data_IF_440755954193
#
_entry.id   IF_440755954193
#
_cell.length_a   1.000
_cell.length_b   1.000
_cell.length_c   1.000
_cell.angle_alpha   90.00
_cell.angle_beta   90.00
_cell.angle_gamma   90.00
#
_symmetry.space_group_name_H-M   'P 1'
#
loop_
_entity.id
_entity.type
_entity.pdbx_description
1 polymer ?
#
# COMPACT_ATOMS: atom_id res chain seq x y z
N UNK A 1 -57.00 19.92 33.40
CA UNK A 1 -56.04 18.81 32.72
C UNK A 1 -54.97 19.49 31.59
N UNK A 2 -53.72 19.99 32.13
CA UNK A 2 -52.60 20.30 31.05
C UNK A 2 -51.31 19.59 32.20
N UNK A 3 -50.91 18.56 31.33
CA UNK A 3 -49.51 17.64 31.79
C UNK A 3 -48.02 18.43 31.47
N UNK A 4 -47.50 18.91 32.50
CA UNK A 4 -46.66 19.23 32.35
C UNK A 4 -45.67 18.31 31.57
N UNK A 5 -45.00 18.46 30.32
CA UNK A 5 -44.47 17.75 29.79
C UNK A 5 -42.84 17.72 30.25
N UNK A 6 -42.15 16.90 31.50
CA UNK A 6 -40.85 17.04 31.77
C UNK A 6 -40.09 16.95 30.33
N UNK A 7 -39.43 17.67 29.52
CA UNK A 7 -38.26 17.30 28.42
C UNK A 7 -37.19 16.84 29.32
N UNK A 8 -37.39 15.22 29.74
CA UNK A 8 -35.96 14.99 29.99
C UNK A 8 -34.79 15.17 28.99
N UNK A 9 -34.07 15.85 29.05
CA UNK A 9 -32.84 15.91 28.43
C UNK A 9 -32.00 14.19 28.62
N UNK A 10 -32.54 13.77 26.87
CA UNK A 10 -32.18 12.71 26.26
C UNK A 10 -30.78 12.88 25.62
N UNK A 11 -29.56 12.79 25.95
CA UNK A 11 -28.27 12.86 24.83
C UNK A 11 -27.60 13.17 25.32
N UNK A 12 -26.74 12.67 26.33
CA UNK A 12 -25.13 12.50 26.98
C UNK A 12 -24.71 11.59 25.47
N UNK A 13 -23.75 12.57 25.01
CA UNK A 13 -23.00 12.26 23.82
C UNK A 13 -22.10 10.89 24.20
N UNK A 14 -22.38 9.66 23.96
CA UNK A 14 -21.34 8.71 24.34
C UNK A 14 -20.09 8.80 23.84
N UNK A 15 -19.33 9.06 25.02
CA UNK A 15 -17.70 9.03 24.68
C UNK A 15 -17.56 8.20 23.75
N UNK A 16 -16.26 8.93 22.47
CA UNK A 16 -15.91 8.50 21.40
C UNK A 16 -15.67 7.01 21.79
N UNK A 17 -16.00 5.79 21.67
CA UNK A 17 -15.59 4.50 21.71
C UNK A 17 -14.08 3.76 21.16
N UNK A 18 -13.68 4.64 20.25
CA UNK A 18 -12.20 4.47 19.76
C UNK A 18 -11.52 6.09 20.46
N UNK A 19 -10.43 4.94 21.69
CA UNK A 19 -9.23 6.01 21.63
C UNK A 19 -8.41 5.82 20.99
N UNK A 20 -7.83 7.12 20.82
CA UNK A 20 -5.98 6.98 20.16
C UNK A 20 -5.15 6.31 20.58
N UNK A 21 -4.96 5.41 20.37
CA UNK A 21 -3.46 4.82 21.08
C UNK A 21 -2.67 6.21 21.68
N UNK A 22 -1.54 6.16 22.97
CA UNK A 22 -0.46 7.17 23.01
C UNK A 22 0.12 7.63 21.74
N UNK A 23 0.50 9.08 21.55
CA UNK A 23 1.76 8.88 20.84
C UNK A 23 2.85 8.40 20.63
N UNK A 24 3.34 7.77 19.34
CA UNK A 24 4.34 6.96 19.38
C UNK A 24 5.55 7.19 19.90
N UNK A 25 6.13 6.54 20.98
CA UNK A 25 7.58 7.10 21.54
C UNK A 25 8.76 7.53 20.11
N UNK A 26 9.15 8.72 19.55
CA UNK A 26 9.87 9.10 18.52
C UNK A 26 10.72 8.07 18.42
N UNK A 27 11.69 7.84 19.31
CA UNK A 27 12.84 6.16 18.78
C UNK A 27 12.35 5.62 19.93
N UNK A 28 12.02 4.24 19.31
CA UNK A 28 12.13 2.83 20.19
C UNK A 28 12.99 2.14 19.78
N UNK A 29 14.19 1.72 19.97
CA UNK A 29 15.09 0.36 19.48
C UNK A 29 14.83 -0.53 20.60
N UNK A 30 13.56 -0.77 21.12
CA UNK A 30 13.48 -2.33 21.60
C UNK A 30 12.47 -2.56 20.75
N UNK A 31 12.02 -1.90 19.85
CA UNK A 31 10.93 -2.80 18.62
C UNK A 31 12.37 -3.34 17.82
N UNK A 32 13.60 -3.09 17.72
CA UNK A 32 14.31 -4.05 16.98
C UNK A 32 14.51 -5.57 17.72
N UNK A 33 14.52 -5.84 18.93
CA UNK A 33 14.59 -6.88 19.34
C UNK A 33 13.27 -7.66 19.20
N UNK A 34 11.99 -7.63 18.76
CA UNK A 34 11.11 -7.96 18.80
C UNK A 34 10.89 -8.58 17.48
N UNK A 35 10.35 -9.91 17.54
CA UNK A 35 9.83 -10.67 16.29
C UNK A 35 8.91 -10.42 15.27
N UNK A 36 7.50 -9.93 16.24
CA UNK A 36 6.89 -9.01 15.18
C UNK A 36 7.56 -7.62 14.49
N UNK A 37 8.32 -7.09 14.69
CA UNK A 37 9.10 -5.95 13.87
C UNK A 37 9.65 -6.47 12.40
N UNK A 38 10.28 -8.00 12.61
CA UNK A 38 10.51 -8.19 11.95
C UNK A 38 9.54 -8.84 10.67
N UNK A 39 8.69 -9.86 10.95
CA UNK A 39 7.25 -10.31 10.61
C UNK A 39 6.71 -8.86 9.78
N UNK A 40 6.96 -7.41 10.24
CA UNK A 40 6.05 -6.71 9.34
C UNK A 40 6.99 -5.83 8.60
N UNK A 41 8.21 -5.78 9.04
CA UNK A 41 9.58 -5.75 7.70
C UNK A 41 9.45 -6.54 6.46
N UNK A 42 8.97 -8.03 6.48
CA UNK A 42 8.99 -8.72 5.67
C UNK A 42 7.50 -8.29 4.81
N UNK A 43 6.51 -8.13 5.90
CA UNK A 43 4.98 -8.22 5.34
C UNK A 43 5.26 -6.83 4.08
N UNK A 44 5.71 -6.16 4.49
CA UNK A 44 5.74 -4.43 3.43
C UNK A 44 7.06 -5.02 2.55
N UNK A 45 7.84 -5.66 2.36
CA UNK A 45 8.78 -6.05 1.46
C UNK A 45 8.07 -6.67 0.53
N UNK A 46 7.47 -8.08 0.73
CA UNK A 46 6.53 -8.75 0.10
C UNK A 46 5.63 -8.30 -0.86
N UNK A 47 4.53 -7.37 0.02
CA UNK A 47 3.13 -6.70 -0.47
C UNK A 47 4.10 -5.58 -1.29
N UNK A 48 5.00 -4.72 -1.20
CA UNK A 48 5.40 -4.07 -2.33
C UNK A 48 6.03 -4.42 -3.43
N UNK A 49 6.90 -5.72 -2.94
CA UNK A 49 7.34 -6.52 -4.50
C UNK A 49 5.78 -6.68 -4.73
N UNK A 50 4.89 -7.62 -4.32
CA UNK A 50 3.90 -7.84 -5.55
C UNK A 50 2.99 -6.93 -6.28
N UNK A 51 2.94 -5.62 -5.31
CA UNK A 51 2.23 -4.68 -5.87
C UNK A 51 2.88 -3.94 -7.39
N UNK A 52 4.15 -3.78 -7.21
CA UNK A 52 5.20 -3.28 -8.30
C UNK A 52 5.14 -4.57 -9.30
N UNK A 53 5.13 -5.63 -8.76
CA UNK A 53 5.24 -6.85 -9.77
C UNK A 53 3.97 -6.69 -10.95
N UNK A 54 2.67 -6.70 -10.47
CA UNK A 54 1.08 -7.17 -10.78
C UNK A 54 1.12 -5.62 -11.69
N UNK A 55 1.10 -4.69 -11.44
CA UNK A 55 0.76 -3.14 -11.78
C UNK A 55 1.95 -3.14 -12.91
N UNK A 56 3.11 -3.34 -12.80
CA UNK A 56 4.31 -2.57 -13.90
C UNK A 56 3.78 -4.27 -15.48
N UNK A 57 3.78 -5.40 -14.64
CA UNK A 57 3.55 -6.20 -15.59
C UNK A 57 1.98 -6.05 -16.38
N UNK A 58 1.10 -5.59 -15.71
CA UNK A 58 -0.51 -5.14 -16.38
C UNK A 58 -0.04 -4.08 -17.71
N UNK A 59 1.10 -2.85 -17.17
CA UNK A 59 1.20 -1.84 -17.80
C UNK A 59 1.76 -2.34 -19.23
N UNK A 60 2.60 -3.10 -18.96
CA UNK A 60 3.80 -3.52 -19.87
C UNK A 60 3.03 -4.49 -20.95
N UNK A 61 1.96 -5.38 -20.52
CA UNK A 61 0.93 -6.36 -20.95
C UNK A 61 0.02 -5.30 -22.29
N UNK A 62 -0.49 -4.11 -21.69
CA UNK A 62 -1.33 -3.74 -22.41
C UNK A 62 -0.81 -2.99 -23.51
N UNK A 63 0.73 -2.13 -23.15
CA UNK A 63 1.77 -1.68 -24.20
C UNK A 63 1.58 -2.25 -25.28
N UNK A 64 2.29 -3.41 -24.72
CA UNK A 64 2.28 -4.65 -25.74
C UNK A 64 1.09 -5.00 -27.20
N UNK A 65 -0.33 -4.97 -25.92
CA UNK A 65 -1.48 -6.16 -27.08
C UNK A 65 -1.74 -4.51 -27.49
N UNK A 66 -1.54 -3.21 -27.34
CA UNK A 66 -2.33 -1.64 -28.22
C UNK A 66 -1.51 -1.41 -29.28
N UNK A 67 -0.09 -1.82 -29.20
CA UNK A 67 1.18 -1.73 -30.04
C UNK A 67 0.52 -2.31 -31.75
N UNK A 68 0.53 -1.26 -32.51
CA UNK A 68 -0.33 -1.16 -33.90
C UNK A 68 1.01 -2.12 -34.47
N UNK A 69 2.41 -1.88 -34.30
CA UNK A 69 3.08 -1.79 -35.18
C UNK A 69 3.73 -3.41 -34.94
N UNK A 70 3.22 -3.88 -33.91
CA UNK A 70 3.30 -5.46 -33.80
C UNK A 70 2.32 -6.41 -33.84
N UNK A 71 1.29 -6.21 -34.82
CA UNK A 71 -0.07 -6.50 -34.56
C UNK A 71 -1.35 -6.36 -33.70
N UNK A 72 -0.96 -5.39 -32.76
CA UNK A 72 -1.82 -5.25 -31.98
C UNK A 72 -3.12 -4.21 -31.83
N UNK A 73 -3.62 -4.23 -31.29
CA UNK A 73 -5.38 -3.65 -31.74
C UNK A 73 -5.29 -2.61 -30.32
N UNK A 74 -6.20 -1.09 -30.87
CA UNK A 74 -6.62 -0.42 -30.64
C UNK A 74 -7.19 -0.68 -28.99
N UNK A 75 -8.20 -1.41 -29.34
CA UNK A 75 -8.96 -1.41 -28.23
C UNK A 75 -8.26 -3.03 -27.59
N UNK A 76 -7.28 -3.28 -27.51
CA UNK A 76 -6.70 -4.97 -27.14
C UNK A 76 -6.63 -4.78 -25.70
N UNK A 77 -6.38 -6.00 -25.02
CA UNK A 77 -6.04 -6.03 -23.44
C UNK A 77 -7.05 -5.09 -22.96
N UNK A 78 -6.43 -4.84 -21.64
CA UNK A 78 -7.74 -4.22 -20.56
C UNK A 78 -7.91 -2.75 -20.50
N UNK A 79 -7.13 -2.11 -21.32
CA UNK A 79 -7.40 -0.62 -21.23
C UNK A 79 -7.04 0.05 -19.95
N UNK A 80 -6.60 1.71 -20.25
CA UNK A 80 -6.46 2.32 -18.83
C UNK A 80 -7.08 2.29 -18.04
N UNK A 81 -8.53 1.82 -18.23
CA UNK A 81 -9.69 1.25 -16.88
C UNK A 81 -8.60 -0.08 -16.39
N UNK A 82 -8.26 -0.81 -16.68
CA UNK A 82 -8.08 -2.09 -16.43
C UNK A 82 -6.78 -1.71 -15.39
N UNK A 83 -5.71 -0.85 -15.97
CA UNK A 83 -4.40 -0.40 -15.33
C UNK A 83 -4.79 0.44 -14.31
N UNK A 84 -6.07 1.14 -13.97
CA UNK A 84 -6.32 1.78 -12.59
C UNK A 84 -6.50 0.29 -11.82
N UNK A 85 -7.47 -0.42 -12.56
CA UNK A 85 -7.62 -1.33 -11.49
C UNK A 85 -6.74 -2.26 -11.14
N UNK A 86 -6.21 -2.57 -11.60
CA UNK A 86 -4.63 -3.16 -11.00
C UNK A 86 -4.00 -2.29 -10.31
N UNK A 87 -3.83 -0.96 -10.06
CA UNK A 87 -3.29 -0.35 -8.74
C UNK A 87 -4.20 0.01 -7.72
N UNK A 88 -5.63 0.10 -7.75
CA UNK A 88 -6.08 0.22 -6.49
C UNK A 88 -6.44 -1.15 -6.43
N UNK A 89 -7.14 -2.18 -6.86
CA UNK A 89 -6.99 -3.18 -6.24
C UNK A 89 -6.42 -3.95 -6.15
N UNK A 90 -5.04 -3.76 -6.18
CA UNK A 90 -3.83 -4.81 -5.46
C UNK A 90 -3.07 -3.93 -4.07
N UNK A 91 -3.30 -2.51 -4.04
CA UNK A 91 -3.21 -1.12 -2.94
C UNK A 91 -4.78 -2.33 -1.86
N UNK A 92 -6.01 -2.70 -2.02
CA UNK A 92 -7.14 -2.93 -1.21
C UNK A 92 -6.92 -4.20 -0.90
N UNK A 93 -6.42 -4.85 -1.84
CA UNK A 93 -5.85 -6.42 -0.95
C UNK A 93 -4.45 -6.97 -0.22
N UNK A 94 -3.58 -5.63 -1.02
CA UNK A 94 -2.31 -5.61 -0.29
C UNK A 94 -2.60 -5.35 1.27
N UNK A 95 -3.17 -4.11 1.92
CA UNK A 95 -3.52 -3.55 2.52
C UNK A 95 -3.96 -4.24 3.36
N UNK A 96 -5.75 -5.44 2.92
CA UNK A 96 -5.82 -5.86 3.52
C UNK A 96 -5.91 -7.52 4.70
N UNK A 97 -4.68 -7.81 3.25
CA UNK A 97 -3.60 -8.82 3.81
C UNK A 97 -2.98 -8.38 5.01
N UNK A 98 -2.23 -7.25 4.80
CA UNK A 98 -1.15 -7.04 5.53
C UNK A 98 -1.16 -5.92 7.00
N UNK A 99 -2.74 -5.19 7.20
CA UNK A 99 -3.04 -4.08 8.10
C UNK A 99 -2.80 -4.99 9.48
N UNK A 100 -3.25 -6.04 9.69
CA UNK A 100 -2.93 -7.23 10.95
C UNK A 100 -1.30 -7.70 11.33
N UNK A 101 -0.41 -7.17 10.15
CA UNK A 101 1.23 -7.95 10.53
C UNK A 101 1.89 -6.53 10.37
N UNK A 102 2.02 -5.36 10.05
CA UNK A 102 3.02 -4.31 9.40
C UNK A 102 2.08 -2.68 9.75
N UNK A 103 0.57 -2.83 9.45
CA UNK A 103 -0.45 -1.95 9.11
C UNK A 103 -0.85 -1.51 8.02
N UNK A 104 0.15 -2.40 6.83
CA UNK A 104 -0.32 -2.25 5.59
C UNK A 104 -0.35 -0.80 4.55
N UNK A 105 1.30 -0.44 4.55
CA UNK A 105 1.47 1.21 4.55
C UNK A 105 1.80 0.85 2.64
N UNK A 106 2.71 -0.21 2.71
CA UNK A 106 3.29 -0.89 1.13
C UNK A 106 4.50 0.34 0.08
N UNK A 107 3.95 2.28 1.04
CA UNK A 107 4.01 2.87 0.56
C UNK A 107 4.75 4.19 1.28
N UNK A 108 6.61 4.58 0.76
CA UNK A 108 6.93 5.20 1.66
C UNK A 108 6.26 6.90 2.66
N UNK A 109 5.59 6.84 1.28
CA UNK A 109 5.32 8.42 1.93
C UNK A 109 3.55 8.08 2.45
N UNK A 110 2.95 7.15 3.02
CA UNK A 110 1.84 6.48 3.63
C UNK A 110 2.65 6.35 5.16
N UNK A 111 4.07 5.52 5.38
CA UNK A 111 4.60 5.44 6.42
C UNK A 111 5.12 6.59 6.64
N UNK A 112 5.92 7.45 6.05
CA UNK A 112 6.08 9.37 6.38
C UNK A 112 5.35 10.19 6.70
N UNK A 113 3.81 10.30 5.90
CA UNK A 113 2.46 10.54 7.30
C UNK A 113 2.23 10.08 8.15
N UNK A 114 2.48 8.71 8.35
CA UNK A 114 2.02 8.23 10.07
C UNK A 114 2.94 8.44 10.78
N UNK A 115 4.16 8.39 10.30
CA UNK A 115 5.22 8.93 11.62
C UNK A 115 5.04 10.27 11.52
N UNK A 116 4.60 11.12 10.50
CA UNK A 116 4.61 12.68 11.04
C UNK A 116 3.18 12.70 11.89
N UNK A 117 2.44 11.91 11.74
CA UNK A 117 1.25 11.93 12.53
C UNK A 117 1.40 11.28 14.32
N UNK A 118 2.98 11.01 14.69
CA UNK A 118 3.04 10.06 15.64
C UNK A 118 2.60 8.69 16.08
N UNK A 119 2.02 8.30 15.00
CA UNK A 119 1.35 6.70 15.04
C UNK A 119 2.54 5.63 14.81
N UNK A 120 4.21 5.76 14.48
CA UNK A 120 5.12 5.28 14.06
C UNK A 120 6.32 5.85 14.21
N UNK A 121 7.08 5.14 14.71
CA UNK A 121 8.37 5.76 15.53
C UNK A 121 9.65 5.72 14.41
N UNK A 122 10.01 6.41 14.41
CA UNK A 122 11.43 7.00 13.24
C UNK A 122 12.37 5.80 12.91
N UNK A 123 12.65 4.53 13.76
CA UNK A 123 12.87 3.48 13.34
C UNK A 123 12.20 2.26 12.12
N UNK A 124 11.30 2.46 13.55
CA UNK A 124 10.26 1.46 12.13
C UNK A 124 9.71 2.67 10.81
N UNK A 125 9.46 3.57 10.47
CA UNK A 125 9.40 4.40 9.42
C UNK A 125 10.52 4.11 8.62
N UNK A 126 11.73 4.15 8.85
CA UNK A 126 12.79 4.06 8.22
C UNK A 126 13.13 2.87 7.49
N UNK A 127 13.11 1.60 8.74
CA UNK A 127 13.07 0.18 8.15
C UNK A 127 12.00 -0.15 6.90
N UNK A 128 11.13 0.08 7.44
CA UNK A 128 9.26 0.08 6.13
C UNK A 128 10.21 0.96 5.23
N UNK A 129 10.31 1.76 4.92
CA UNK A 129 11.01 2.48 3.81
C UNK A 129 11.51 2.30 2.74
N UNK A 130 12.99 1.42 3.51
CA UNK A 130 13.86 0.48 2.93
C UNK A 130 13.26 -0.66 2.44
N UNK A 131 12.48 -1.51 3.24
CA UNK A 131 11.58 -2.55 3.13
C UNK A 131 10.81 -2.50 1.67
N UNK A 132 10.64 -1.26 1.65
CA UNK A 132 9.48 -0.86 0.78
C UNK A 132 9.92 -0.84 -0.83
N UNK A 133 11.40 -0.10 -0.69
CA UNK A 133 12.54 0.29 -1.81
C UNK A 133 12.91 -0.81 -2.48
N UNK A 134 12.85 -1.85 -1.82
CA UNK A 134 13.59 -3.12 -1.77
C UNK A 134 12.93 -4.10 -2.62
N UNK A 135 11.47 -3.76 -1.89
CA UNK A 135 10.40 -4.81 -2.38
C UNK A 135 9.69 -3.98 -3.91
N UNK A 136 10.06 -2.97 -3.86
CA UNK A 136 9.72 -2.08 -5.48
C UNK A 136 10.86 -2.95 -6.27
N UNK A 137 11.96 -2.66 -6.54
CA UNK A 137 13.22 -2.54 -7.11
C UNK A 137 12.71 -4.33 -7.58
N UNK A 138 12.54 -5.53 -6.19
CA UNK A 138 13.04 -6.85 -7.09
C UNK A 138 11.67 -6.74 -7.74
N UNK A 139 10.64 -6.57 -7.38
CA UNK A 139 8.92 -6.64 -8.00
C UNK A 139 9.20 -5.99 -9.51
N UNK A 140 10.12 -5.05 -9.59
CA UNK A 140 10.05 -4.68 -11.25
C UNK A 140 11.05 -5.33 -11.66
N UNK A 141 12.27 -5.75 -11.16
CA UNK A 141 13.06 -6.61 -11.65
C UNK A 141 12.79 -7.78 -11.78
N UNK A 142 11.78 -8.44 -11.76
CA UNK A 142 11.05 -9.26 -11.90
C UNK A 142 10.31 -9.54 -13.28
N UNK A 143 9.64 -8.65 -13.21
CA UNK A 143 8.76 -8.64 -14.94
C UNK A 143 10.19 -7.87 -15.62
N UNK A 144 11.25 -7.58 -15.43
CA UNK A 144 11.98 -7.30 -16.66
C UNK A 144 12.88 -8.77 -16.53
N UNK A 145 12.91 -9.39 -15.94
CA UNK A 145 13.15 -10.86 -15.39
C UNK A 145 12.66 -11.50 -17.12
N UNK A 146 11.58 -11.32 -16.60
CA UNK A 146 10.34 -12.74 -17.27
C UNK A 146 9.93 -12.19 -18.87
N UNK A 147 9.78 -10.57 -19.04
CA UNK A 147 9.49 -9.78 -20.20
C UNK A 147 10.38 -8.73 -20.49
N UNK A 148 11.95 -9.27 -20.39
CA UNK A 148 12.68 -7.94 -20.76
C UNK A 148 12.39 -7.44 -22.26
N UNK A 149 12.26 -8.10 -23.30
CA UNK A 149 12.06 -7.39 -24.51
C UNK A 149 11.29 -6.14 -24.37
N UNK A 150 9.82 -6.59 -23.77
CA UNK A 150 8.55 -5.85 -23.55
C UNK A 150 8.71 -4.67 -22.59
N UNK A 151 9.29 -4.86 -21.66
CA UNK A 151 9.68 -4.34 -20.44
C UNK A 151 11.33 -2.94 -21.51
N UNK A 152 11.79 -3.45 -21.73
CA UNK A 152 12.66 -2.34 -22.82
C UNK A 152 11.99 -1.89 -23.34
N UNK A 153 11.28 -1.90 -24.45
CA UNK A 153 10.46 -1.53 -25.36
C UNK A 153 9.37 -0.58 -25.05
N UNK A 154 9.05 -1.03 -24.13
CA UNK A 154 7.34 -0.10 -23.45
C UNK A 154 7.93 0.59 -21.98
N UNK A 155 9.04 1.20 -21.95
CA UNK A 155 9.86 1.80 -20.62
C UNK A 155 9.80 1.75 -19.12
N UNK A 156 9.93 0.50 -19.07
CA UNK A 156 9.67 0.22 -17.75
C UNK A 156 11.29 0.13 -17.61
N UNK A 157 12.60 0.40 -18.19
CA UNK A 157 13.69 0.58 -17.62
C UNK A 157 14.05 1.88 -18.43
N UNK A 158 14.62 3.00 -17.79
CA UNK A 158 15.23 4.20 -18.45
C UNK A 158 16.29 4.11 -19.50
#
# INVERSE_FOLDING_TARGET
MAKDVEVAERGSFSGKDYQDPPPAPLIDAEELTKWSFYRALIAEFIATLLFLYITVLTVIGYNHQTDLKENGEICGGVGILGIAWAFGGMIFILVYCTAGISGGHINPAVTFGLFLARKVSLIRAIMYMVAQCLGAICGVGLVKAFQKSYFNKYGGGG
#
